data_IF_406061054905
#
_entry.id   IF_406061054905
#
_cell.length_a   1.000
_cell.length_b   1.000
_cell.length_c   1.000
_cell.angle_alpha   90.00
_cell.angle_beta   90.00
_cell.angle_gamma   90.00
#
_symmetry.space_group_name_H-M   'P 1'
#
loop_
_entity.id
_entity.type
_entity.pdbx_description
1 polymer ?
#
# COMPACT_ATOMS: atom_id res chain seq x y z
N UNK A 1 -11.03 -7.44 -2.56
CA UNK A 1 -9.63 -7.65 -2.37
C UNK A 1 -9.65 -9.38 -1.98
N UNK A 2 -8.33 -9.66 -2.52
CA UNK A 2 -8.35 -11.51 -2.10
C UNK A 2 -8.00 -11.34 -0.67
N UNK A 3 -8.84 -12.78 -0.11
CA UNK A 3 -8.50 -13.00 1.66
C UNK A 3 -7.89 -14.69 0.86
N UNK A 4 -7.70 -15.04 2.31
CA UNK A 4 -6.39 -15.91 2.26
C UNK A 4 -5.06 -15.40 3.46
N UNK A 5 -4.76 -16.23 4.70
CA UNK A 5 -3.73 -15.83 5.41
C UNK A 5 -2.37 -15.65 4.68
N UNK A 6 -1.95 -14.55 4.67
CA UNK A 6 -0.68 -13.74 4.43
C UNK A 6 -0.57 -13.43 3.04
N UNK A 7 -1.93 -13.32 2.21
CA UNK A 7 -1.56 -12.46 1.28
C UNK A 7 -2.00 -11.29 1.17
N UNK A 8 -1.11 -10.90 0.34
CA UNK A 8 -0.58 -8.88 0.22
C UNK A 8 -0.91 -8.33 -1.04
N UNK A 9 -2.87 -8.27 -1.61
CA UNK A 9 -3.01 -7.50 -2.82
C UNK A 9 -2.49 -6.47 -2.57
N UNK A 10 -1.89 -5.34 -3.97
CA UNK A 10 -1.95 -4.10 -3.74
C UNK A 10 -2.42 -3.50 -5.34
N UNK A 11 -2.92 -2.27 -5.44
CA UNK A 11 -2.80 -1.67 -6.18
C UNK A 11 -2.44 -0.15 -6.38
N UNK A 12 -1.19 0.06 -7.25
CA UNK A 12 -0.22 1.43 -6.67
C UNK A 12 -0.06 1.18 -8.21
N UNK A 13 1.32 2.68 -8.26
CA UNK A 13 1.37 3.54 -9.26
C UNK A 13 3.32 3.30 -9.23
N UNK A 14 3.50 3.65 -9.74
CA UNK A 14 5.20 3.84 -9.90
C UNK A 14 5.96 4.56 -11.06
N UNK A 15 6.64 5.55 -11.00
CA UNK A 15 7.35 6.32 -11.66
C UNK A 15 7.25 5.68 -13.13
N UNK A 16 6.60 6.08 -13.89
CA UNK A 16 7.62 5.20 -15.71
C UNK A 16 9.04 5.88 -15.61
N UNK A 17 9.61 6.64 -15.21
CA UNK A 17 11.17 6.88 -15.48
C UNK A 17 11.25 8.28 -13.93
N UNK A 18 12.34 7.47 -13.49
CA UNK A 18 13.36 7.99 -12.17
C UNK A 18 14.03 9.29 -12.59
N UNK A 19 12.78 10.49 -12.61
CA UNK A 19 13.20 11.94 -12.83
C UNK A 19 13.73 12.74 -11.92
N UNK A 20 13.29 12.74 -11.01
CA UNK A 20 14.19 12.77 -9.25
C UNK A 20 15.23 11.75 -8.39
N UNK A 21 15.17 10.97 -9.35
CA UNK A 21 16.18 9.84 -8.52
C UNK A 21 15.43 8.57 -8.01
N UNK A 22 16.61 7.66 -7.49
CA UNK A 22 15.71 6.56 -6.84
C UNK A 22 14.72 6.83 -6.31
N UNK A 23 13.40 5.40 -5.60
CA UNK A 23 13.22 5.66 -4.78
C UNK A 23 13.32 6.38 -3.32
N UNK A 24 12.62 6.90 -2.54
CA UNK A 24 10.93 7.21 -2.86
C UNK A 24 11.22 8.51 -3.46
N UNK A 25 12.36 9.12 -4.36
CA UNK A 25 12.37 10.53 -4.61
C UNK A 25 11.37 10.77 -5.86
N UNK A 26 11.42 9.74 -7.03
CA UNK A 26 10.66 9.99 -8.01
C UNK A 26 9.49 9.38 -7.36
N UNK A 27 8.70 9.39 -6.32
CA UNK A 27 7.60 8.76 -6.05
C UNK A 27 6.65 7.29 -5.91
N UNK A 28 5.89 7.12 -5.52
CA UNK A 28 5.44 5.63 -5.47
C UNK A 28 4.01 6.48 -4.53
N UNK A 29 2.75 5.78 -5.58
CA UNK A 29 1.51 5.27 -4.98
C UNK A 29 1.07 4.60 -4.96
N UNK A 30 0.58 4.29 -3.51
CA UNK A 30 -0.36 2.93 -3.21
C UNK A 30 -1.66 3.48 -3.36
N UNK A 31 -2.47 3.00 -4.00
CA UNK A 31 -3.61 3.57 -4.11
C UNK A 31 -4.38 2.51 -3.20
N UNK A 32 -4.18 1.42 -3.19
CA UNK A 32 -4.65 0.64 -2.03
C UNK A 32 -4.33 -0.91 -1.68
N UNK A 33 -3.43 -0.93 -0.67
CA UNK A 33 -2.58 -2.09 -0.04
C UNK A 33 -3.92 -2.39 0.99
N UNK A 34 -3.78 -3.68 1.00
CA UNK A 34 -4.75 -4.68 2.19
C UNK A 34 -3.88 -6.17 2.70
N UNK A 35 -4.91 -6.52 3.87
CA UNK A 35 -3.78 -7.57 4.42
C UNK A 35 -5.33 -8.94 3.84
N UNK A 36 -4.92 -9.78 3.27
CA UNK A 36 -6.01 -11.04 3.28
C UNK A 36 -6.41 -11.97 4.61
N UNK A 37 -5.82 -11.89 5.54
CA UNK A 37 -6.02 -12.50 6.84
C UNK A 37 -7.30 -12.14 7.03
N UNK A 38 -8.59 -13.27 6.99
CA UNK A 38 -9.62 -12.77 7.83
C UNK A 38 -9.69 -12.72 9.38
N UNK A 39 -9.21 -13.38 10.07
CA UNK A 39 -8.71 -13.18 11.40
C UNK A 39 -7.45 -12.36 12.55
N UNK A 40 -6.86 -11.68 11.64
CA UNK A 40 -5.56 -11.33 12.16
C UNK A 40 -5.84 -9.92 12.97
N UNK A 41 -5.22 -9.92 13.86
CA UNK A 41 -5.30 -8.94 15.19
C UNK A 41 -3.97 -8.73 15.79
N UNK A 42 -4.01 -7.05 16.16
CA UNK A 42 -2.90 -6.69 16.72
C UNK A 42 -3.37 -5.89 18.02
N UNK A 43 -3.44 -6.41 19.16
CA UNK A 43 -3.73 -5.13 20.40
C UNK A 43 -5.38 -5.15 20.56
N UNK A 44 -6.08 -6.24 20.12
CA UNK A 44 -7.50 -6.18 19.79
C UNK A 44 -8.06 -5.75 18.52
N UNK A 45 -7.02 -4.99 18.13
CA UNK A 45 -7.34 -4.53 17.07
C UNK A 45 -7.62 -5.39 15.19
N UNK A 46 -9.24 -5.26 14.49
CA UNK A 46 -8.75 -6.43 13.17
C UNK A 46 -7.89 -5.36 12.44
N UNK A 47 -6.38 -6.40 11.79
CA UNK A 47 -5.80 -5.30 10.55
C UNK A 47 -5.85 -6.21 9.79
N UNK A 48 -6.75 -7.37 9.28
CA UNK A 48 -6.54 -8.10 8.58
C UNK A 48 -7.72 -7.57 7.12
N UNK A 49 -8.29 -8.52 6.90
CA UNK A 49 -8.90 -8.02 5.36
C UNK A 49 -9.88 -6.64 5.76
N UNK A 50 -10.01 -6.19 7.30
CA UNK A 50 -10.96 -5.24 7.57
C UNK A 50 -10.40 -4.01 7.37
N UNK A 51 -8.83 -3.86 6.87
CA UNK A 51 -8.41 -2.55 7.02
C UNK A 51 -7.51 -2.48 5.08
N UNK A 52 -7.91 -1.51 4.37
CA UNK A 52 -7.60 -1.23 3.12
C UNK A 52 -6.33 0.06 3.69
N UNK A 53 -5.69 0.27 3.56
CA UNK A 53 -4.49 1.48 3.49
C UNK A 53 -4.16 2.06 2.37
N UNK A 54 -3.66 3.44 1.83
CA UNK A 54 -3.54 3.96 0.95
C UNK A 54 -2.13 5.19 1.35
N UNK A 55 -1.33 4.64 0.23
CA UNK A 55 0.05 5.93 0.83
C UNK A 55 0.67 6.42 -0.48
N UNK A 56 1.43 7.32 0.09
CA UNK A 56 2.43 7.94 -0.71
C UNK A 56 3.61 8.09 -0.64
N UNK A 57 4.73 7.56 -0.86
CA UNK A 57 6.10 7.53 -0.93
C UNK A 57 6.66 8.31 -1.50
N UNK A 58 7.46 9.49 -0.54
CA UNK A 58 8.03 10.71 -0.85
C UNK A 58 9.11 10.84 -0.47
N UNK A 59 10.06 11.61 -0.73
CA UNK A 59 11.30 11.59 0.09
C UNK A 59 13.01 11.60 -1.18
N UNK A 60 13.56 12.62 0.32
CA UNK A 60 15.29 12.90 -1.01
C UNK A 60 15.75 11.28 -0.94
N UNK A 61 15.47 10.23 -0.38
CA UNK A 61 16.35 9.16 0.09
C UNK A 61 15.35 7.63 0.53
N UNK A 62 15.72 6.55 0.85
CA UNK A 62 14.50 5.46 1.82
C UNK A 62 14.84 6.06 2.89
N UNK A 63 16.12 6.24 3.73
CA UNK A 63 15.77 6.19 5.35
C UNK A 63 14.96 7.91 5.51
N UNK A 64 14.81 8.87 4.69
CA UNK A 64 13.91 10.12 4.85
C UNK A 64 12.79 9.87 3.81
N UNK A 65 11.89 8.80 4.02
CA UNK A 65 11.26 8.60 3.11
C UNK A 65 9.40 9.30 4.31
N UNK A 66 9.19 10.45 3.90
CA UNK A 66 8.01 11.15 4.04
C UNK A 66 5.96 10.26 4.30
N UNK A 67 6.32 8.98 4.22
CA UNK A 67 5.12 8.08 3.88
C UNK A 67 4.15 8.45 5.13
N UNK A 68 4.85 8.26 6.37
CA UNK A 68 4.08 8.64 7.64
C UNK A 68 3.04 9.93 7.48
N UNK A 69 2.96 10.81 6.42
CA UNK A 69 2.36 11.83 6.66
C UNK A 69 1.40 11.89 5.54
N UNK A 70 1.59 10.67 4.81
CA UNK A 70 0.73 10.49 3.55
C UNK A 70 0.24 9.04 3.72
N UNK A 71 -0.15 8.78 4.70
CA UNK A 71 -0.63 6.84 5.29
C UNK A 71 -2.12 7.44 5.62
N UNK A 72 -3.06 6.74 5.19
CA UNK A 72 -4.68 6.56 5.48
C UNK A 72 -4.62 5.05 5.75
N UNK A 73 -5.64 4.81 6.40
CA UNK A 73 -6.46 3.42 6.36
C UNK A 73 -7.94 3.85 6.69
N UNK A 74 -8.58 3.08 6.12
CA UNK A 74 -10.12 2.80 6.33
C UNK A 74 -10.36 1.50 6.40
N UNK A 75 -11.47 1.63 7.71
CA UNK A 75 -12.04 0.79 8.37
C UNK A 75 -13.56 -0.19 7.70
N UNK A 76 -13.83 -1.40 7.39
CA UNK A 76 -14.55 -1.61 7.07
C UNK A 76 -15.17 -3.23 7.92
N UNK A 77 -16.08 -3.34 9.04
CA UNK A 77 -16.11 -4.29 9.81
C UNK A 77 -17.14 -5.67 8.68
N UNK A 78 -17.11 -4.70 7.68
CA UNK A 78 -17.74 -6.52 6.87
C UNK A 78 -16.50 -6.84 6.14
N UNK A 79 -15.34 -6.45 6.11
CA UNK A 79 -14.24 -6.98 5.51
C UNK A 79 -14.18 -5.90 3.83
N UNK A 80 -13.19 -6.04 3.29
CA UNK A 80 -12.56 -5.97 1.68
C UNK A 80 -12.78 -6.97 0.93
N UNK A 81 -12.87 -8.18 1.71
CA UNK A 81 -12.99 -9.59 0.93
C UNK A 81 -14.14 -9.99 0.28
N UNK A 82 -15.31 -9.12 0.58
CA UNK A 82 -17.13 -10.24 0.33
C UNK A 82 -17.70 -8.99 -0.51
N UNK A 83 -17.03 -8.26 -0.99
CA UNK A 83 -17.77 -7.58 -2.40
C UNK A 83 -16.89 -6.70 -3.24
N UNK A 84 -16.85 -6.82 -4.32
CA UNK A 84 -15.93 -5.48 -5.29
C UNK A 84 -16.22 -4.51 -4.66
N UNK A 85 -14.93 -3.60 -4.72
CA UNK A 85 -14.93 -1.97 -3.88
C UNK A 85 -14.14 -1.53 -4.48
N UNK A 86 -14.89 -0.17 -4.50
CA UNK A 86 -14.34 0.73 -5.89
C UNK A 86 -13.36 2.10 -5.32
N UNK A 87 -12.45 1.63 -5.92
CA UNK A 87 -10.52 2.05 -4.93
C UNK A 87 -10.30 3.41 -6.16
N UNK A 88 -10.64 4.76 -5.48
CA UNK A 88 -10.05 5.83 -6.45
C UNK A 88 -9.20 6.93 -5.62
N UNK A 89 -8.65 7.48 -7.51
CA UNK A 89 -7.69 8.66 -7.29
C UNK A 89 -7.87 9.30 -7.98
N UNK A 90 -8.06 10.58 -7.12
CA UNK A 90 -8.37 11.92 -7.93
C UNK A 90 -7.24 12.60 -8.00
N UNK A 91 -6.23 12.97 -9.06
CA UNK A 91 -5.10 13.15 -9.24
C UNK A 91 -5.11 15.22 -10.24
N UNK A 92 -4.64 15.74 -9.50
CA UNK A 92 -4.77 17.57 -10.04
C UNK A 92 -3.42 18.07 -9.88
N UNK A 93 -3.24 19.12 -10.24
CA UNK A 93 -2.40 20.04 -10.11
C UNK A 93 -2.02 20.08 -8.84
N UNK A 94 -3.27 20.37 -7.98
CA UNK A 94 -3.21 20.82 -6.52
C UNK A 94 -3.47 20.02 -5.44
N UNK A 95 -3.99 18.50 -5.81
CA UNK A 95 -4.01 17.60 -4.67
C UNK A 95 -3.90 16.32 -5.40
N UNK A 96 -3.64 15.46 -4.51
CA UNK A 96 -3.96 14.13 -4.56
C UNK A 96 -5.10 13.69 -3.59
N UNK A 97 -6.01 12.99 -4.31
CA UNK A 97 -7.41 12.25 -3.02
C UNK A 97 -7.81 11.20 -3.57
N UNK A 98 -7.51 9.96 -2.14
CA UNK A 98 -7.67 8.76 -2.27
C UNK A 98 -9.13 8.61 -1.55
N UNK A 99 -10.02 7.32 -2.45
CA UNK A 99 -11.37 7.43 -1.97
C UNK A 99 -11.84 6.11 -1.82
N UNK A 100 -12.70 5.52 -1.36
CA UNK A 100 -12.97 3.98 -1.54
C UNK A 100 -14.60 4.13 -1.26
N UNK A 101 -15.20 3.28 -2.47
CA UNK A 101 -16.43 3.54 -2.72
C UNK A 101 -17.16 4.80 -2.35
N UNK A 102 -16.68 5.67 -2.96
CA UNK A 102 -17.03 7.36 -2.95
C UNK A 102 -16.82 8.14 -1.67
N UNK A 103 -15.99 7.78 -0.43
CA UNK A 103 -16.14 8.42 0.59
C UNK A 103 -14.70 8.78 0.85
N UNK A 104 -14.23 9.73 0.53
CA UNK A 104 -12.79 10.33 1.22
C UNK A 104 -11.90 10.02 1.87
N UNK A 105 -10.88 8.82 2.08
CA UNK A 105 -10.11 8.50 2.91
C UNK A 105 -9.20 9.36 3.39
N UNK A 106 -8.36 10.29 2.19
CA UNK A 106 -7.27 10.90 2.83
C UNK A 106 -6.70 11.90 1.20
N UNK A 107 -6.33 12.66 1.52
CA UNK A 107 -5.76 13.66 0.84
C UNK A 107 -4.47 14.27 1.11
N UNK A 108 -3.86 14.87 0.05
CA UNK A 108 -2.58 15.67 0.43
C UNK A 108 -2.71 17.21 -0.39
N UNK A 109 -2.77 18.00 0.06
CA UNK A 109 -2.51 19.39 -0.93
C UNK A 109 -1.68 20.53 -0.28
N UNK A 110 -0.54 20.01 -1.23
CA UNK A 110 0.54 20.92 -0.99
C UNK A 110 0.48 22.06 -1.16
N UNK A 111 1.38 23.12 -0.27
CA UNK A 111 1.52 24.71 0.08
C UNK A 111 2.23 24.76 -1.40
N UNK A 112 2.48 26.38 -1.34
CA UNK A 112 3.66 26.46 -1.97
C UNK A 112 4.84 25.55 -1.94
N UNK A 113 5.17 25.23 -0.72
CA UNK A 113 6.54 24.70 -0.59
C UNK A 113 6.88 22.95 -1.28
N UNK A 114 5.43 22.36 -1.79
CA UNK A 114 5.50 21.48 -2.29
C UNK A 114 5.36 20.35 -1.43
N UNK A 115 5.74 19.23 -2.02
CA UNK A 115 6.23 18.38 -0.84
C UNK A 115 7.07 18.30 -0.24
N UNK A 116 8.07 19.10 -0.35
CA UNK A 116 9.60 19.01 0.10
C UNK A 116 8.95 19.71 1.59
N UNK A 117 8.16 20.80 1.79
CA UNK A 117 7.32 21.57 3.09
C UNK A 117 6.53 20.20 3.69
N UNK A 118 5.65 19.62 3.26
CA UNK A 118 4.81 19.28 3.21
C UNK A 118 5.73 18.01 4.52
N UNK A 119 6.32 17.28 3.40
CA UNK A 119 7.00 16.01 4.51
C UNK A 119 8.23 16.29 5.74
N UNK A 120 8.21 17.98 5.82
CA UNK A 120 9.09 18.63 6.55
C UNK A 120 10.60 18.41 5.86
N UNK A 121 11.28 18.21 5.03
CA UNK A 121 12.59 17.98 4.61
C UNK A 121 13.59 19.25 4.62
N UNK A 122 12.83 20.24 4.50
CA UNK A 122 13.38 21.73 4.51
C UNK A 122 13.97 22.08 5.72
N UNK A 123 13.58 21.39 6.93
CA UNK A 123 14.18 21.39 8.00
C UNK A 123 16.06 20.96 7.97
N UNK A 124 16.03 19.95 7.37
CA UNK A 124 18.02 19.38 7.17
C UNK A 124 18.43 20.41 6.14
N UNK A 125 19.22 20.97 6.37
CA UNK A 125 20.05 22.14 5.47
C UNK A 125 21.02 21.90 4.55
N UNK A 126 21.68 20.39 5.15
CA UNK A 126 22.68 19.17 4.47
C UNK A 126 21.74 18.38 3.46
N UNK A 127 20.76 18.53 3.02
CA UNK A 127 19.70 17.69 2.21
C UNK A 127 19.55 18.45 0.70
N UNK A 128 19.95 18.50 -0.46
CA UNK A 128 19.49 19.44 -1.36
C UNK A 128 17.75 18.72 -2.05
N UNK A 129 16.58 19.62 -2.30
CA UNK A 129 15.82 19.26 -2.66
C UNK A 129 15.73 18.66 -4.01
N UNK A 130 15.60 17.42 -4.01
CA UNK A 130 15.37 16.84 -5.33
C UNK A 130 14.28 16.92 -6.44
N UNK A 131 13.39 17.65 -5.83
CA UNK A 131 12.31 18.46 -6.64
C UNK A 131 12.35 20.01 -6.76
N UNK A 132 13.35 20.70 -6.63
CA UNK A 132 13.59 22.29 -6.75
C UNK A 132 13.40 22.73 -7.88
N UNK A 133 13.14 21.70 -9.18
CA UNK A 133 12.91 22.20 -10.72
C UNK A 133 11.72 21.62 -10.86
N UNK A 134 10.44 21.05 -10.18
CA UNK A 134 9.50 20.48 -10.17
C UNK A 134 8.43 21.22 -10.13
N UNK A 135 7.32 20.52 -10.31
CA UNK A 135 6.08 21.50 -9.69
C UNK A 135 5.73 21.08 -8.16
N UNK A 136 4.78 22.03 -7.53
CA UNK A 136 4.90 21.68 -6.06
C UNK A 136 4.04 20.08 -6.00
N UNK A 137 3.51 19.53 -7.36
CA UNK A 137 3.28 18.62 -6.95
C UNK A 137 4.58 17.21 -7.18
N UNK A 138 5.38 17.81 -7.25
CA UNK A 138 7.05 16.75 -7.73
C UNK A 138 7.03 16.09 -6.31
N UNK A 139 7.46 14.74 -6.18
CA UNK A 139 7.74 13.79 -7.17
C UNK A 139 6.43 13.37 -8.30
N UNK A 140 5.16 13.86 -7.51
CA UNK A 140 3.70 12.99 -8.46
C UNK A 140 3.47 14.18 -9.86
N UNK A 141 4.62 14.77 -10.62
CA UNK A 141 3.97 15.84 -11.58
C UNK A 141 4.67 14.49 -12.96
N UNK A 142 5.04 13.76 -12.92
CA UNK A 142 5.11 12.78 -13.71
C UNK A 142 4.81 11.37 -14.44
N UNK A 143 4.93 11.00 -15.62
CA UNK A 143 3.58 9.73 -16.20
C UNK A 143 4.66 8.86 -15.07
N UNK A 144 3.34 8.37 -14.13
CA UNK A 144 3.64 6.91 -13.18
C UNK A 144 2.60 5.54 -14.28
N UNK A 145 3.05 4.31 -14.39
CA UNK A 145 2.14 3.40 -14.69
C UNK A 145 1.30 3.00 -13.24
N UNK A 146 0.35 2.05 -13.65
CA UNK A 146 -0.32 1.36 -12.87
C UNK A 146 0.40 -0.21 -12.51
N UNK A 147 0.30 -0.52 -11.36
CA UNK A 147 0.77 -1.99 -11.29
C UNK A 147 -0.81 -2.73 -10.29
N UNK A 148 -0.82 -3.62 -10.28
CA UNK A 148 -1.66 -4.71 -9.67
C UNK A 148 -1.18 -5.96 -9.50
N UNK A 149 -1.21 -6.25 -8.73
CA UNK A 149 -0.28 -7.36 -8.11
C UNK A 149 -0.73 -8.25 -6.68
N UNK A 150 -0.15 -9.71 -6.53
CA UNK A 150 -0.84 -9.98 -5.34
C UNK A 150 0.42 -10.73 -4.84
N UNK A 151 0.55 -9.68 -4.01
CA UNK A 151 2.54 -10.26 -3.00
C UNK A 151 1.72 -11.44 -1.84
N UNK A 152 2.61 -12.57 -1.27
CA UNK A 152 2.47 -13.37 -0.32
C UNK A 152 4.00 -12.80 0.61
N UNK A 153 3.61 -13.45 1.87
CA UNK A 153 4.34 -12.59 3.25
C UNK A 153 4.96 -11.22 3.11
N UNK A 154 6.38 -11.44 3.18
CA UNK A 154 7.14 -10.36 3.00
C UNK A 154 7.80 -9.56 4.75
N UNK A 155 9.08 -9.09 5.10
CA UNK A 155 9.75 -8.68 5.92
C UNK A 155 10.19 -7.12 6.42
N UNK A 156 9.11 -6.08 5.50
CA UNK A 156 9.13 -4.82 6.00
C UNK A 156 8.13 -4.81 6.94
N UNK A 157 7.43 -5.86 7.71
CA UNK A 157 6.75 -4.94 8.71
C UNK A 157 5.43 -4.94 8.39
N UNK A 158 4.74 -5.19 7.02
CA UNK A 158 3.70 -5.00 6.52
C UNK A 158 2.63 -6.32 7.02
N UNK A 159 3.21 -7.35 7.33
CA UNK A 159 2.71 -8.46 8.46
C UNK A 159 3.35 -8.24 9.85
N UNK A 160 3.06 -7.32 10.98
CA UNK A 160 3.82 -7.49 12.26
C UNK A 160 4.09 -9.11 12.85
N UNK A 161 5.53 -8.75 13.77
CA UNK A 161 5.56 -9.95 14.61
C UNK A 161 4.59 -10.09 15.59
N UNK A 162 4.08 -10.72 16.50
CA UNK A 162 3.38 -11.22 17.53
C UNK A 162 1.92 -10.66 17.66
N UNK A 163 1.08 -10.83 16.34
CA UNK A 163 -0.15 -10.61 15.70
C UNK A 163 -0.73 -11.69 16.21
N UNK A 164 -2.10 -12.34 16.27
CA UNK A 164 -2.53 -13.21 16.83
C UNK A 164 -3.53 -13.11 15.43
N UNK A 165 -3.32 -14.71 14.98
CA UNK A 165 -3.99 -15.47 13.81
C UNK A 165 -4.28 -16.38 13.97
N UNK A 166 -5.56 -17.30 13.83
CA UNK A 166 -5.39 -18.57 13.74
C UNK A 166 -4.54 -19.57 13.29
N UNK A 167 -4.26 -19.41 12.29
CA UNK A 167 -2.45 -19.84 11.70
C UNK A 167 -1.76 -18.86 12.14
N UNK A 168 -0.75 -19.32 12.99
CA UNK A 168 0.51 -18.75 13.37
C UNK A 168 1.41 -18.24 12.27
N UNK A 169 1.86 -16.84 12.52
CA UNK A 169 3.19 -16.36 11.54
C UNK A 169 4.09 -17.13 11.29
N UNK A 170 4.53 -17.88 10.19
CA UNK A 170 5.46 -19.15 10.22
C UNK A 170 6.99 -18.24 10.03
N UNK A 171 6.92 -16.75 9.74
CA UNK A 171 8.15 -16.30 9.88
C UNK A 171 8.17 -15.10 10.74
N UNK A 172 9.49 -14.83 10.96
CA UNK A 172 9.67 -13.21 11.82
C UNK A 172 10.28 -12.47 10.92
N UNK A 173 10.53 -11.07 11.24
CA UNK A 173 10.52 -10.13 10.33
C UNK A 173 12.23 -10.05 9.90
N UNK A 174 12.51 -9.92 10.61
CA UNK A 174 14.24 -10.28 11.19
C UNK A 174 14.71 -11.59 10.61
N UNK A 175 13.87 -12.50 10.05
CA UNK A 175 14.53 -13.94 10.09
C UNK A 175 15.32 -13.97 8.44
N UNK A 176 16.91 -14.46 8.10
CA UNK A 176 17.54 -14.64 7.02
C UNK A 176 16.97 -15.66 6.28
N UNK A 177 16.37 -16.36 6.99
CA UNK A 177 15.50 -17.67 6.44
C UNK A 177 13.84 -17.27 5.59
N UNK A 178 13.37 -16.16 5.75
CA UNK A 178 11.61 -16.05 6.34
C UNK A 178 10.97 -16.54 4.98
N UNK A 179 11.70 -16.32 3.70
CA UNK A 179 10.94 -17.28 2.63
C UNK A 179 10.82 -19.16 3.03
N UNK A 180 12.01 -19.78 3.53
CA UNK A 180 12.00 -20.93 3.83
C UNK A 180 10.87 -21.47 4.81
N UNK A 181 11.09 -20.04 6.15
CA UNK A 181 10.09 -20.64 6.97
C UNK A 181 8.48 -20.34 6.50
N UNK A 182 8.28 -19.34 5.91
CA UNK A 182 6.89 -19.54 4.77
C UNK A 182 6.23 -20.18 4.33
N UNK A 183 7.41 -20.76 3.74
CA UNK A 183 7.04 -22.33 2.45
C UNK A 183 6.61 -23.23 3.29
N UNK A 184 7.19 -23.94 4.82
CA UNK A 184 7.51 -24.71 5.49
C UNK A 184 6.61 -24.45 6.02
N UNK A 185 5.65 -23.26 6.86
CA UNK A 185 4.59 -23.28 7.16
C UNK A 185 3.21 -23.77 6.26
N UNK A 186 3.04 -23.75 4.77
CA UNK A 186 2.49 -23.82 3.85
C UNK A 186 1.02 -24.79 4.42
N UNK A 187 1.50 -25.64 5.20
CA UNK A 187 0.42 -26.92 5.13
C UNK A 187 -0.83 -25.98 6.25
N UNK A 188 -0.49 -25.17 7.09
CA UNK A 188 -1.33 -24.26 7.97
C UNK A 188 -1.99 -23.09 7.13
N UNK A 189 -0.98 -22.25 6.22
CA UNK A 189 -1.53 -21.03 5.30
C UNK A 189 -2.38 -21.91 4.24
N UNK A 190 -1.67 -22.45 3.67
CA UNK A 190 -2.41 -22.82 2.23
C UNK A 190 -4.09 -23.54 2.04
N UNK A 191 -4.49 -23.98 3.61
CA UNK A 191 -5.24 -24.45 3.32
C UNK A 191 -6.82 -23.36 3.23
N UNK A 192 -6.45 -22.02 3.77
CA UNK A 192 -6.82 -21.04 4.19
C UNK A 192 -7.35 -19.89 2.54
N UNK A 193 -6.62 -20.47 1.88
CA UNK A 193 -6.65 -20.03 0.55
C UNK A 193 -7.84 -20.26 -0.43
N UNK A 194 -8.21 -21.34 0.52
CA UNK A 194 -9.70 -22.14 -0.27
C UNK A 194 -9.42 -22.68 -1.59
N UNK A 195 -8.56 -23.15 -2.49
CA UNK A 195 -8.49 -23.28 -3.72
C UNK A 195 -9.08 -24.49 -4.64
N UNK A 196 -9.46 -25.18 -3.27
CA UNK A 196 -10.78 -25.50 -4.00
C UNK A 196 -12.24 -25.84 -4.15
N UNK A 197 -11.88 -24.49 -3.68
CA UNK A 197 -13.72 -23.77 -3.53
C UNK A 197 -13.86 -22.52 -4.62
N UNK A 198 -15.02 -22.75 -5.36
CA UNK A 198 -14.76 -21.59 -6.30
C UNK A 198 -13.65 -21.08 -7.03
N UNK A 199 -13.11 -22.15 -7.42
CA UNK A 199 -11.99 -22.39 -8.43
C UNK A 199 -10.74 -21.09 -7.72
N UNK A 200 -10.81 -21.13 -6.27
CA UNK A 200 -9.64 -20.60 -5.80
C UNK A 200 -10.07 -19.04 -5.85
N UNK A 201 -11.36 -18.41 -5.93
CA UNK A 201 -11.49 -17.19 -6.77
C UNK A 201 -11.40 -15.97 -5.34
N UNK A 202 -11.38 -16.80 -4.40
CA UNK A 202 -11.91 -16.13 -2.84
C UNK A 202 -9.87 -15.27 -2.38
N UNK A 203 -9.29 -16.56 -3.23
CA UNK A 203 -7.88 -15.29 -2.57
C UNK A 203 -6.99 -15.19 -4.02
N UNK A 204 -7.70 -14.78 -4.90
CA UNK A 204 -7.47 -14.38 -6.53
C UNK A 204 -7.96 -12.99 -6.01
N UNK A 205 -7.00 -11.81 -6.79
CA UNK A 205 -6.92 -10.52 -7.50
C UNK A 205 -7.84 -10.25 -8.10
N UNK A 206 -9.13 -10.45 -7.68
CA UNK A 206 -10.57 -10.35 -9.07
C UNK A 206 -10.64 -8.58 -9.17
N UNK A 207 -10.93 -8.64 -10.64
CA UNK A 207 -10.69 -6.42 -11.07
C UNK A 207 -11.71 -6.90 -12.27
N UNK A 208 -13.04 -6.00 -11.90
CA UNK A 208 -14.45 -5.80 -12.34
C UNK A 208 -13.63 -4.79 -14.06
N UNK A 209 -13.36 -3.50 -13.54
CA UNK A 209 -12.91 -2.86 -14.36
C UNK A 209 -12.05 -1.77 -14.03
N UNK A 210 -10.95 -1.16 -14.77
CA UNK A 210 -10.28 -0.24 -14.50
C UNK A 210 -10.93 0.88 -15.64
N UNK A 211 -11.03 2.07 -14.88
CA UNK A 211 -11.08 3.81 -15.51
C UNK A 211 -10.28 4.29 -15.33
N UNK A 212 -9.80 4.82 -16.34
CA UNK A 212 -8.47 6.40 -16.41
C UNK A 212 -9.34 7.53 -17.06
N UNK A 213 -9.47 8.72 -16.85
CA UNK A 213 -10.04 9.36 -17.58
C UNK A 213 -9.30 10.54 -16.94
N UNK A 214 -9.58 11.82 -17.88
CA UNK A 214 -8.82 13.16 -17.62
C UNK A 214 -9.69 14.37 -17.42
N UNK A 215 -9.81 15.32 -16.32
CA UNK A 215 -10.83 16.47 -16.19
C UNK A 215 -10.63 17.65 -17.42
#
# INVERSE_FOLDING_TARGET
MPAGDWLWPAIWLMPAHNVYGTWPSSGEIDLVESRGNRNMFMNGLHIGTQEAGSTLHYGPYPELNGWERAHWIRRNTNGYDRAFHRYQLEWTPDFLRFSIDDLEIGRVTPGNGGFWDFGGFSQNRNILNPWRFGTKMAPFDEKFYIIMNLAVGGTNGFFPDGIANPTPKPWWNGSPTAATDFWNGRNFWLPTWNLNVNDGQDASLQVDYVRVWAL
#
